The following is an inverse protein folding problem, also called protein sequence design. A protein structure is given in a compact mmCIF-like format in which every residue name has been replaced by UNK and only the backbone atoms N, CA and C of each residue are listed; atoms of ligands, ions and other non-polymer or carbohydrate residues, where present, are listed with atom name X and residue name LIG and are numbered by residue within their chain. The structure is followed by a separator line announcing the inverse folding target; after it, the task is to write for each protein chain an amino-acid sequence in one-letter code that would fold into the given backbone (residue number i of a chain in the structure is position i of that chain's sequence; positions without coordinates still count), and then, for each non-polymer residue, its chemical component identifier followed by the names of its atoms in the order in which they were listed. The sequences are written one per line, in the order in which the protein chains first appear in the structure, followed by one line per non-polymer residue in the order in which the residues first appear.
data_IF_785929501526
#
_entry.id   IF_785929501526
#
_cell.length_a   1.000
_cell.length_b   1.000
_cell.length_c   1.000
_cell.angle_alpha   90.00
_cell.angle_beta   90.00
_cell.angle_gamma   90.00
#
_symmetry.space_group_name_H-M   'P 1'
#
loop_
_entity.id
_entity.type
_entity.pdbx_description
1 polymer ?
#
# COMPACT_ATOMS: atom_id res chain seq x y z
N UNK A 1 -18.47 1.44 -10.70
CA UNK A 1 -17.74 0.28 -10.56
C UNK A 1 -17.91 -0.24 -8.62
N UNK A 2 -18.40 -1.27 -8.38
CA UNK A 2 -18.67 -1.86 -7.89
C UNK A 2 -17.63 -1.82 -6.83
N UNK A 3 -18.16 -2.11 -5.61
CA UNK A 3 -17.43 -1.99 -3.99
C UNK A 3 -16.35 -3.04 -4.35
N UNK A 4 -16.71 -4.37 -4.43
CA UNK A 4 -15.74 -5.70 -4.54
C UNK A 4 -14.52 -4.88 -5.89
N UNK A 5 -14.80 -4.80 -6.99
CA UNK A 5 -13.86 -4.28 -7.67
C UNK A 5 -12.92 -3.40 -7.28
N UNK A 6 -13.33 -2.19 -6.50
CA UNK A 6 -12.70 -1.38 -6.29
C UNK A 6 -11.44 -1.90 -4.94
N UNK A 7 -11.87 -2.75 -4.55
CA UNK A 7 -11.23 -3.49 -3.61
C UNK A 7 -9.89 -4.47 -4.32
N UNK A 8 -10.56 -5.40 -5.05
CA UNK A 8 -9.46 -5.77 -5.97
C UNK A 8 -8.47 -5.12 -6.91
N UNK A 9 -8.94 -3.87 -7.32
CA UNK A 9 -8.18 -3.14 -7.31
C UNK A 9 -7.10 -2.56 -6.44
N UNK A 10 -7.51 -2.30 -5.16
CA UNK A 10 -6.37 -1.99 -4.49
C UNK A 10 -5.86 -3.00 -4.07
N UNK A 11 -6.11 -4.31 -3.71
CA UNK A 11 -5.09 -5.17 -3.84
C UNK A 11 -4.54 -5.98 -4.85
N UNK A 12 -5.01 -6.16 -6.47
CA UNK A 12 -3.72 -5.69 -7.07
C UNK A 12 -2.90 -4.97 -8.00
N UNK A 13 -3.32 -3.39 -6.85
CA UNK A 13 -2.29 -2.64 -7.63
C UNK A 13 -1.55 -2.72 -6.58
N UNK A 14 -1.88 -3.39 -5.30
CA UNK A 14 -0.50 -3.28 -3.91
C UNK A 14 0.62 -4.52 -4.56
N UNK A 15 0.15 -5.35 -4.86
CA UNK A 15 0.56 -6.62 -5.23
C UNK A 15 1.24 -6.28 -6.39
N UNK A 16 1.74 -5.50 -7.38
CA UNK A 16 1.87 -5.39 -8.18
C UNK A 16 2.94 -4.47 -8.03
N UNK A 17 3.14 -3.80 -7.01
CA UNK A 17 4.57 -2.89 -6.52
C UNK A 17 5.51 -3.62 -5.76
N UNK A 18 4.90 -5.20 -5.70
CA UNK A 18 5.59 -6.00 -4.68
C UNK A 18 6.10 -6.96 -5.20
N UNK A 19 7.83 -7.11 -6.72
CA UNK A 19 8.03 -7.96 -7.17
C UNK A 19 8.80 -8.73 -6.49
N UNK A 20 8.76 -10.44 -6.68
CA UNK A 20 9.98 -11.36 -5.83
C UNK A 20 9.55 -11.12 -4.46
N UNK A 21 8.54 -10.74 -4.09
CA UNK A 21 7.86 -11.11 -2.70
C UNK A 21 6.43 -11.67 -2.41
N UNK A 22 6.42 -12.70 -3.11
CA UNK A 22 5.13 -14.03 -3.08
C UNK A 22 5.44 -14.42 -1.49
N UNK A 23 5.21 -14.10 -0.42
CA UNK A 23 5.15 -14.43 0.84
C UNK A 23 4.26 -13.59 1.91
N UNK A 24 3.37 -14.58 3.09
CA UNK A 24 2.93 -14.30 4.12
C UNK A 24 3.29 -12.57 4.70
N UNK A 25 4.19 -12.09 4.80
CA UNK A 25 5.05 -10.48 4.56
C UNK A 25 3.78 -9.90 3.77
N UNK A 26 4.14 -9.63 2.64
CA UNK A 26 3.39 -8.79 1.85
C UNK A 26 2.06 -9.04 2.15
N UNK A 27 1.23 -10.01 2.32
CA UNK A 27 -0.33 -10.00 2.67
C UNK A 27 -0.25 -9.63 4.27
N UNK A 28 0.26 -9.23 5.16
CA UNK A 28 0.31 -9.21 6.23
C UNK A 28 0.14 -7.56 5.93
N UNK A 29 1.35 -6.90 5.48
CA UNK A 29 1.25 -5.51 4.81
C UNK A 29 0.17 -5.02 3.76
N UNK A 30 -0.65 -5.56 3.01
CA UNK A 30 -1.62 -5.44 2.27
C UNK A 30 -2.72 -5.60 3.61
N UNK A 31 -2.99 -6.33 4.58
CA UNK A 31 -4.02 -6.12 5.64
C UNK A 31 -3.81 -4.81 6.30
N UNK A 32 -2.59 -4.38 6.40
CA UNK A 32 -2.69 -3.44 7.25
C UNK A 32 -2.86 -2.04 5.97
N UNK A 33 -2.58 -1.63 4.77
CA UNK A 33 -3.15 -1.28 4.32
C UNK A 33 -4.49 -0.99 3.86
N UNK A 34 -5.21 -2.23 3.90
CA UNK A 34 -6.59 -2.10 3.34
C UNK A 34 -6.96 -1.25 4.74
N UNK A 35 -6.39 -1.31 5.80
CA UNK A 35 -7.26 -0.51 6.99
C UNK A 35 -7.34 0.97 6.97
N UNK A 36 -6.40 1.85 6.09
CA UNK A 36 -6.52 2.90 5.98
C UNK A 36 -7.69 3.13 4.69
N UNK A 37 -7.97 1.99 3.92
CA UNK A 37 -9.15 1.97 2.67
C UNK A 37 -10.38 1.61 3.46
N UNK A 38 -10.80 1.13 4.74
CA UNK A 38 -12.14 1.31 5.18
C UNK A 38 -12.23 -0.69 5.09
N UNK A 39 -11.06 -1.15 4.26
CA UNK A 39 -10.82 -2.55 4.27
C UNK A 39 -10.68 -3.78 5.23
N UNK A 40 -11.45 -4.58 5.88
CA UNK A 40 -11.41 -5.06 7.00
C UNK A 40 -9.91 -6.66 6.86
N UNK A 41 -9.54 -7.04 7.38
CA UNK A 41 -8.64 -8.43 6.83
C UNK A 41 -9.97 -9.16 6.61
N UNK A 42 -10.46 -10.12 6.89
CA UNK A 42 -11.29 -10.76 6.28
C UNK A 42 -11.66 -10.40 5.05
N UNK A 43 -12.20 -9.11 4.37
CA UNK A 43 -12.96 -9.02 3.09
C UNK A 43 -11.48 -9.13 2.36
N UNK A 44 -10.09 -8.40 2.72
CA UNK A 44 -9.18 -8.59 1.34
C UNK A 44 -8.99 -9.98 1.29
N UNK A 45 -8.69 -10.94 2.49
CA UNK A 45 -8.23 -12.50 2.86
C UNK A 45 -9.75 -13.68 1.41
N UNK A 46 -10.89 -12.96 1.79
CA UNK A 46 -11.87 -13.09 1.03
C UNK A 46 -11.30 -12.81 -0.60
N UNK A 47 -11.05 -11.84 -0.84
CA UNK A 47 -10.80 -11.33 -2.09
C UNK A 47 -9.40 -11.93 -3.03
N UNK A 48 -8.31 -12.17 -1.66
CA UNK A 48 -7.39 -12.87 -2.59
C UNK A 48 -7.55 -14.48 -2.68
N UNK A 49 -8.47 -15.34 -1.77
CA UNK A 49 -8.95 -16.37 -2.62
C UNK A 49 -9.18 -16.40 -3.72
N UNK A 50 -10.43 -15.97 -3.81
CA UNK A 50 -11.22 -15.61 -5.02
C UNK A 50 -9.99 -15.24 -6.21
N UNK A 51 -9.67 -14.55 -5.83
CA UNK A 51 -8.62 -14.25 -7.02
C UNK A 51 -7.31 -15.19 -7.09
N UNK A 52 -7.10 -16.26 -6.30
CA UNK A 52 -6.26 -17.13 -6.38
C UNK A 52 -6.27 -18.44 -7.44
N UNK A 53 -4.68 -18.84 -7.34
CA UNK A 53 -4.76 -19.69 -8.74
C UNK A 53 -5.39 -20.88 -9.18
N UNK A 54 -6.15 -21.34 -7.96
CA UNK A 54 -7.39 -22.24 -7.82
C UNK A 54 -8.53 -21.99 -8.42
N UNK A 55 -9.07 -20.47 -7.94
CA UNK A 55 -10.64 -20.28 -8.49
C UNK A 55 -10.31 -19.20 -9.40
N UNK A 56 -9.82 -18.14 -9.66
CA UNK A 56 -10.15 -17.06 -10.63
C UNK A 56 -8.99 -16.74 -11.65
N UNK A 57 -7.75 -17.28 -11.17
CA UNK A 57 -6.65 -17.26 -11.93
C UNK A 57 -5.41 -16.09 -12.10
N UNK A 58 -6.17 -15.35 -11.49
CA UNK A 58 -5.97 -13.57 -11.46
C UNK A 58 -4.36 -13.58 -10.44
N UNK A 59 -4.21 -14.18 -9.62
CA UNK A 59 -3.32 -14.67 -8.75
C UNK A 59 -2.25 -15.82 -8.95
N UNK A 60 -0.88 -15.75 -8.96
CA UNK A 60 -0.20 -16.91 -9.30
C UNK A 60 -0.04 -18.14 -7.51
N UNK A 61 -0.62 -16.94 -6.68
CA UNK A 61 -0.24 -17.54 -4.87
C UNK A 61 -1.68 -18.42 -5.37
N UNK A 62 -1.96 -19.50 -4.34
CA UNK A 62 -2.72 -20.02 -3.58
C UNK A 62 -3.06 -19.92 -2.33
N UNK A 63 -4.29 -19.25 -1.41
CA UNK A 63 -4.61 -19.29 -0.46
C UNK A 63 -5.60 -20.16 0.12
N UNK A 64 -5.47 -20.47 1.48
CA UNK A 64 -6.07 -21.63 2.00
C UNK A 64 -6.42 -20.98 3.67
N UNK A 65 -8.18 -20.27 4.06
CA UNK A 65 -7.96 -19.39 4.53
C UNK A 65 -8.61 -20.47 5.62
N UNK A 66 -7.68 -20.57 6.62
CA UNK A 66 -8.54 -21.05 8.19
C UNK A 66 -8.70 -19.94 8.63
N UNK A 67 -9.91 -19.46 9.22
CA UNK A 67 -10.52 -18.30 10.01
C UNK A 67 -9.86 -18.59 11.65
N UNK A 68 -9.50 -20.30 11.88
CA UNK A 68 -9.59 -20.62 13.14
C UNK A 68 -7.55 -20.40 13.08
N UNK A 69 -7.44 -21.11 12.03
CA UNK A 69 -5.82 -21.48 12.42
C UNK A 69 -4.67 -20.13 11.29
N UNK A 70 -5.26 -19.76 10.86
CA UNK A 70 -4.71 -18.60 10.42
C UNK A 70 -4.48 -18.38 8.84
N UNK A 71 -4.01 -17.72 8.00
CA UNK A 71 -3.96 -17.71 6.80
C UNK A 71 -2.83 -18.72 6.23
N UNK A 72 -3.00 -19.62 5.38
CA UNK A 72 -2.20 -20.67 4.75
C UNK A 72 -1.46 -19.75 3.13
N UNK A 73 -0.62 -19.50 3.03
CA UNK A 73 -0.31 -19.36 1.29
C UNK A 73 0.60 -20.76 1.13
N UNK A 74 0.38 -21.17 0.44
CA UNK A 74 0.41 -21.81 -0.66
C UNK A 74 2.13 -21.88 -1.35
N UNK A 75 2.94 -21.66 -1.04
CA UNK A 75 4.27 -21.19 -1.75
C UNK A 75 4.31 -21.97 -3.28
N UNK A 76 3.92 -21.46 -4.21
CA UNK A 76 4.04 -21.80 -5.60
C UNK A 76 5.38 -21.55 -6.27
N UNK A 77 6.62 -21.01 -5.44
CA UNK A 77 7.77 -20.18 -6.04
C UNK A 77 7.56 -19.63 -7.43
N UNK A 78 6.57 -18.57 -7.07
CA UNK A 78 6.27 -17.52 -8.19
C UNK A 78 7.31 -16.52 -7.62
N UNK A 79 7.28 -15.55 -8.78
CA UNK A 79 8.41 -14.39 -8.65
C UNK A 79 7.46 -12.88 -8.73
N UNK A 80 6.18 -13.57 -8.88
CA UNK A 80 5.67 -12.52 -9.03
C UNK A 80 3.98 -12.61 -8.25
N UNK A 81 3.10 -11.60 -8.19
CA UNK A 81 1.79 -11.95 -7.41
C UNK A 81 0.88 -12.08 -8.77
N UNK A 82 0.67 -11.41 -9.49
CA UNK A 82 -0.30 -11.34 -10.64
C UNK A 82 0.62 -12.75 -11.81
N UNK A 83 -0.75 -12.90 -12.19
CA UNK A 83 -0.63 -13.58 -13.61
C UNK A 83 -0.82 -12.78 -14.39
N UNK A 84 -0.62 -13.11 -15.75
CA UNK A 84 -0.44 -12.29 -17.34
C UNK A 84 -2.20 -11.75 -17.29
N UNK A 85 -3.33 -13.16 -17.12
CA UNK A 85 -4.77 -12.68 -16.76
C UNK A 85 -5.18 -11.56 -15.58
N UNK A 86 -4.23 -11.69 -14.40
CA UNK A 86 -4.14 -10.77 -13.39
C UNK A 86 -4.01 -9.45 -13.97
N UNK A 87 -2.57 -9.34 -14.66
CA UNK A 87 -2.18 -8.30 -15.25
C UNK A 87 -3.40 -7.34 -16.00
N UNK A 88 -3.52 -8.23 -17.00
CA UNK A 88 -5.26 -7.80 -17.28
C UNK A 88 -6.27 -7.32 -17.03
N UNK A 89 -6.82 -8.11 -16.41
CA UNK A 89 -7.65 -7.93 -15.45
C UNK A 89 -7.33 -6.25 -14.87
N UNK A 90 -6.54 -5.74 -13.78
CA UNK A 90 -6.06 -4.86 -13.36
C UNK A 90 -5.93 -3.65 -14.06
N UNK A 91 -5.28 -3.57 -15.68
CA UNK A 91 -5.52 -2.65 -16.62
C UNK A 91 -6.83 -2.57 -16.65
N UNK A 92 -8.01 -3.47 -16.99
CA UNK A 92 -9.51 -3.44 -17.05
C UNK A 92 -10.17 -2.49 -16.02
N UNK A 93 -9.78 -2.82 -14.60
CA UNK A 93 -10.33 -2.18 -13.52
C UNK A 93 -9.92 -0.86 -13.32
N UNK A 94 -8.42 -0.23 -13.93
CA UNK A 94 -7.76 0.53 -13.60
C UNK A 94 -8.35 1.57 -14.89
N UNK A 95 -8.68 1.28 -16.30
CA UNK A 95 -9.54 1.96 -17.20
C UNK A 95 -11.12 2.23 -17.00
N UNK A 96 -11.82 0.85 -16.11
CA UNK A 96 -13.10 1.40 -15.62
C UNK A 96 -13.41 2.41 -14.73
N UNK A 97 -12.46 2.32 -13.63
CA UNK A 97 -12.10 3.82 -12.18
C UNK A 97 -11.83 5.48 -12.94
N UNK A 98 -10.97 5.03 -13.96
CA UNK A 98 -10.62 6.74 -14.54
C UNK A 98 -12.31 6.89 -15.60
N UNK A 99 -13.03 6.41 -15.56
CA UNK A 99 -14.31 6.80 -15.65
C UNK A 99 -15.96 6.96 -14.91
N UNK A 100 -15.14 6.70 -13.65
CA UNK A 100 -16.27 6.95 -12.28
C UNK A 100 -15.71 7.50 -11.19
N UNK A 101 -16.22 9.16 -11.53
CA UNK A 101 -15.45 10.07 -10.63
C UNK A 101 -16.40 10.46 -9.28
N UNK A 102 -17.04 9.58 -8.94
CA UNK A 102 -18.39 9.72 -7.43
C UNK A 102 -18.08 8.37 -7.16
N UNK A 103 -18.12 8.68 -5.63
CA UNK A 103 -17.91 7.43 -4.55
C UNK A 103 -18.64 7.70 -3.09
N UNK A 104 -19.30 6.90 -3.07
CA UNK A 104 -20.14 7.00 -1.65
C UNK A 104 -19.45 5.50 -0.87
N UNK A 105 -18.76 5.94 0.00
CA UNK A 105 -17.80 5.22 1.31
C UNK A 105 -18.99 4.95 2.39
N UNK A 106 -19.32 4.01 3.24
CA UNK A 106 -20.18 3.95 4.18
C UNK A 106 -19.30 4.17 5.57
N UNK A 107 -19.97 5.22 5.92
CA UNK A 107 -19.31 6.28 7.08
C UNK A 107 -19.40 5.33 8.77
N UNK A 108 -18.20 4.88 9.21
CA UNK A 108 -18.11 4.58 10.39
C UNK A 108 -16.63 5.43 10.85
N UNK A 109 -17.01 5.67 12.30
CA UNK A 109 -15.66 6.78 13.10
C UNK A 109 -14.93 5.69 13.98
N UNK A 110 -14.08 6.23 14.04
CA UNK A 110 -13.03 5.16 14.71
C UNK A 110 -11.65 6.79 15.20
N UNK A 111 -11.59 6.85 16.15
CA UNK A 111 -10.34 7.86 16.60
C UNK A 111 -9.01 7.21 16.47
N UNK A 112 -8.36 7.74 15.99
CA UNK A 112 -6.74 7.55 15.86
C UNK A 112 -6.03 8.54 16.60
N UNK A 113 -5.33 7.88 17.49
CA UNK A 113 -4.37 9.15 18.22
C UNK A 113 -3.43 9.65 17.45
N UNK A 114 -3.68 10.89 17.34
CA UNK A 114 -2.77 12.08 16.51
C UNK A 114 -1.35 12.67 16.87
N UNK A 115 -0.43 11.79 16.49
CA UNK A 115 1.39 12.46 16.66
C UNK A 115 1.34 13.61 16.13
N UNK A 116 2.51 14.83 16.34
CA UNK A 116 2.72 15.38 15.55
C UNK A 116 3.02 15.69 14.05
N UNK A 117 3.51 14.41 13.35
CA UNK A 117 3.79 14.21 12.21
C UNK A 117 2.78 13.72 11.05
N UNK A 118 1.81 13.62 12.18
CA UNK A 118 0.40 13.47 11.29
C UNK A 118 -0.17 14.29 10.53
N UNK A 119 0.34 15.62 10.96
CA UNK A 119 0.00 17.33 10.33
C UNK A 119 0.56 16.81 8.74
N UNK A 120 2.21 16.64 8.71
CA UNK A 120 2.74 16.69 7.65
C UNK A 120 2.42 15.58 7.09
N UNK A 121 2.43 14.60 7.39
CA UNK A 121 1.94 13.42 6.17
C UNK A 121 0.73 13.25 6.02
N UNK A 122 -0.72 13.68 6.39
CA UNK A 122 -1.66 14.84 5.98
C UNK A 122 -1.69 15.46 5.08
N UNK A 123 -0.56 16.62 5.03
CA UNK A 123 -0.10 17.43 3.88
C UNK A 123 0.12 16.80 2.21
N UNK A 124 1.37 15.30 3.28
CA UNK A 124 1.42 14.55 1.90
C UNK A 124 0.48 13.87 1.04
N UNK A 125 -0.39 13.14 2.29
CA UNK A 125 -1.13 12.01 1.58
C UNK A 125 -2.60 13.19 0.80
N UNK A 126 -2.94 14.61 1.31
CA UNK A 126 -3.62 15.01 0.28
C UNK A 126 -3.51 15.40 -1.08
N UNK A 127 -2.25 15.27 -1.47
CA UNK A 127 -2.02 15.15 -3.04
C UNK A 127 -2.64 13.93 -3.44
N UNK A 128 -3.13 12.69 -2.69
CA UNK A 128 -3.89 12.17 -3.34
C UNK A 128 -5.07 12.06 -4.56
N UNK A 129 -5.36 13.52 -4.55
CA UNK A 129 -6.59 13.85 -5.42
C UNK A 129 -5.92 14.47 -6.78
N UNK A 130 -4.63 15.05 -6.84
CA UNK A 130 -3.84 15.48 -7.78
C UNK A 130 -3.27 14.04 -8.71
N UNK A 131 -3.17 13.14 -7.86
CA UNK A 131 -2.76 11.90 -8.80
C UNK A 131 -3.91 11.17 -9.45
N UNK A 132 -3.80 10.88 -10.53
CA UNK A 132 -4.18 10.08 -11.89
C UNK A 132 -4.42 8.61 -11.94
N UNK A 133 -3.62 8.10 -11.32
CA UNK A 133 -3.81 6.59 -10.94
C UNK A 133 -4.10 5.99 -9.66
N UNK A 134 -4.86 5.27 -9.59
CA UNK A 134 -5.02 4.55 -7.80
C UNK A 134 -3.42 3.92 -7.59
N UNK A 135 -2.82 3.41 -8.58
CA UNK A 135 -1.96 3.04 -7.80
C UNK A 135 -0.47 4.29 -7.82
N UNK A 136 -0.80 5.16 -8.06
CA UNK A 136 0.05 6.34 -7.59
C UNK A 136 -0.85 6.75 -6.31
N UNK A 137 -2.05 6.71 -5.79
CA UNK A 137 -2.61 6.87 -4.60
C UNK A 137 -2.58 6.02 -3.77
N UNK A 138 -1.99 4.78 -4.06
CA UNK A 138 -1.26 3.53 -2.85
C UNK A 138 -0.22 3.52 -3.11
N UNK A 139 0.55 3.81 -3.98
CA UNK A 139 1.99 4.13 -3.77
C UNK A 139 2.01 5.69 -2.86
N UNK A 140 1.54 6.53 -2.69
CA UNK A 140 1.26 7.34 -1.89
C UNK A 140 1.49 6.62 -0.23
N UNK A 141 0.45 6.15 -0.36
CA UNK A 141 -0.01 6.01 0.64
C UNK A 141 1.04 5.20 1.17
N UNK A 142 1.57 3.82 0.68
CA UNK A 142 2.64 3.01 0.98
C UNK A 142 3.71 3.92 1.44
N UNK A 143 4.35 5.15 0.32
CA UNK A 143 5.20 6.08 0.97
C UNK A 143 5.13 7.04 2.19
N UNK A 144 3.90 7.51 2.56
CA UNK A 144 3.50 7.83 3.61
C UNK A 144 3.63 7.09 4.49
N UNK A 145 3.40 5.72 4.92
CA UNK A 145 3.49 4.98 5.63
C UNK A 145 4.80 4.62 6.13
N UNK A 146 5.74 4.26 5.55
CA UNK A 146 6.94 3.90 5.66
C UNK A 146 7.56 5.16 6.13
N UNK A 147 7.16 6.35 5.58
CA UNK A 147 7.84 7.63 6.45
C UNK A 147 7.12 8.18 7.23
N UNK A 148 6.40 7.25 7.78
CA UNK A 148 5.27 7.53 9.36
C UNK A 148 6.03 6.64 10.47
N UNK A 149 6.74 5.62 9.87
CA UNK A 149 7.10 4.39 10.27
C UNK A 149 9.18 5.25 10.43
N UNK A 150 9.32 5.90 9.70
CA UNK A 150 10.50 6.75 10.27
C UNK A 150 10.59 7.69 10.85
N UNK A 151 9.23 8.28 11.17
CA UNK A 151 9.37 9.51 11.86
C UNK A 151 8.76 8.97 13.62
N UNK A 152 8.37 7.57 13.37
CA UNK A 152 8.01 7.12 14.84
C UNK A 152 8.34 6.70 15.75
N UNK A 153 9.22 5.53 14.88
CA UNK A 153 10.57 5.10 15.73
C UNK A 153 9.97 3.63 15.79
N UNK A 154 10.57 2.55 15.66
CA UNK A 154 11.18 1.17 16.44
C UNK A 154 11.99 0.16 15.35
N UNK A 155 11.81 0.21 14.57
CA UNK A 155 12.66 -0.60 13.34
C UNK A 155 13.92 0.35 13.04
N UNK A 156 14.98 -0.35 12.74
CA UNK A 156 16.34 -0.06 11.80
C UNK A 156 15.85 -0.36 10.22
N UNK A 157 15.11 0.92 9.69
CA UNK A 157 14.57 0.47 8.20
C UNK A 157 15.71 0.34 7.35
N UNK A 158 16.09 -0.94 6.94
CA UNK A 158 16.86 -1.31 5.97
C UNK A 158 17.17 -0.13 5.20
N UNK A 159 18.61 0.04 5.38
CA UNK A 159 19.22 0.87 4.23
C UNK A 159 18.87 0.64 2.95
N UNK A 160 18.16 2.06 2.40
CA UNK A 160 17.39 1.84 1.21
C UNK A 160 16.00 1.60 0.65
N UNK A 161 15.23 1.20 1.94
CA UNK A 161 13.55 1.18 2.22
C UNK A 161 12.86 1.84 1.55
N UNK A 162 13.31 2.88 0.87
CA UNK A 162 12.92 4.01 0.00
C UNK A 162 13.16 4.01 -1.05
N UNK A 163 13.71 3.38 -1.48
CA UNK A 163 14.44 3.17 -2.87
C UNK A 163 13.82 2.96 -3.99
N UNK A 164 12.77 1.78 -3.06
CA UNK A 164 11.28 1.57 -4.32
C UNK A 164 10.75 2.18 -4.86
N UNK A 165 10.54 3.56 -3.56
CA UNK A 165 9.86 4.72 -4.16
C UNK A 165 9.91 5.69 -4.80
N UNK A 166 11.81 5.46 -5.67
CA UNK A 166 12.37 6.25 -6.19
C UNK A 166 11.83 6.66 -7.91
N UNK A 167 10.82 5.59 -8.05
CA UNK A 167 10.23 5.66 -9.55
C UNK A 167 9.29 6.58 -9.20
N UNK A 168 8.38 6.52 -8.17
CA UNK A 168 7.47 7.54 -7.71
C UNK A 168 7.74 9.13 -7.51
N UNK A 169 8.70 9.08 -6.72
CA UNK A 169 9.04 10.13 -6.29
C UNK A 169 9.62 11.14 -7.67
N UNK A 170 10.36 10.82 -8.73
CA UNK A 170 10.73 11.22 -9.41
C UNK A 170 9.66 11.73 -10.42
N UNK A 171 8.81 11.09 -10.59
CA UNK A 171 7.42 11.01 -11.28
C UNK A 171 6.40 12.29 -11.04
N UNK A 172 6.43 12.23 -9.77
CA UNK A 172 5.26 13.05 -8.98
C UNK A 172 6.38 14.45 -8.12
N UNK A 173 7.11 14.52 -8.69
CA UNK A 173 8.31 15.78 -7.56
C UNK A 173 7.76 17.11 -7.40
N UNK A 174 6.65 17.49 -8.15
CA UNK A 174 6.37 18.68 -8.28
C UNK A 174 4.95 18.71 -7.58
N UNK A 175 4.56 18.04 -7.32
CA UNK A 175 3.29 17.61 -6.60
C UNK A 175 3.73 16.97 -4.99
N UNK A 176 4.65 16.39 -5.07
CA UNK A 176 5.42 15.69 -3.90
C UNK A 176 6.46 16.71 -2.89
N UNK A 177 7.16 17.64 -3.95
CA UNK A 177 8.35 18.22 -3.02
C UNK A 177 7.82 19.25 -2.03
N UNK A 178 7.34 20.26 -2.49
CA UNK A 178 6.32 21.19 -1.05
C UNK A 178 5.93 19.93 0.04
N UNK A 179 4.98 19.23 -0.14
CA UNK A 179 4.54 18.54 1.01
C UNK A 179 5.48 17.24 1.62
N UNK A 180 6.45 17.13 1.04
CA UNK A 180 7.73 16.21 1.37
C UNK A 180 8.80 16.90 2.54
N UNK A 181 8.80 18.27 1.54
CA UNK A 181 10.09 19.05 2.12
C UNK A 181 10.19 18.87 3.61
N UNK A 182 8.94 19.38 4.81
CA UNK A 182 9.16 19.23 6.43
C UNK A 182 9.55 17.82 6.91
N UNK A 183 8.93 16.62 6.00
CA UNK A 183 9.46 15.91 6.16
C UNK A 183 10.79 14.96 6.26
N UNK A 184 11.78 15.54 4.87
CA UNK A 184 12.99 15.25 4.83
C UNK A 184 13.71 16.04 5.71
N UNK A 185 13.27 17.53 6.37
CA UNK A 185 13.87 18.14 7.35
C UNK A 185 14.12 17.22 8.59
N UNK A 186 12.95 17.05 8.99
CA UNK A 186 13.21 15.95 10.17
C UNK A 186 13.58 14.79 10.08
N UNK A 187 13.64 14.05 8.96
CA UNK A 187 14.44 12.61 8.93
C UNK A 187 15.54 13.14 8.85
N UNK A 188 16.45 14.21 8.07
CA UNK A 188 17.55 14.50 8.19
C UNK A 188 18.26 14.86 9.45
N UNK A 189 17.60 15.89 10.19
CA UNK A 189 17.49 16.51 11.62
C UNK A 189 18.07 15.04 12.25
N UNK A 190 16.78 14.20 12.99
CA UNK A 190 16.93 12.91 13.38
C UNK A 190 18.23 12.12 12.69
N UNK A 191 18.80 11.81 11.82
CA UNK A 191 19.53 10.86 10.94
C UNK A 191 21.39 11.57 11.43
N UNK A 192 21.23 13.15 11.52
CA UNK A 192 22.78 13.90 11.87
C UNK A 192 22.46 14.02 13.02
N UNK A 193 21.60 14.54 14.21
CA UNK A 193 21.81 14.95 15.57
C UNK A 193 21.66 13.94 16.64
N UNK A 194 20.54 12.57 16.36
CA UNK A 194 20.29 11.70 17.38
C UNK A 194 21.34 10.52 17.35
N UNK A 195 22.15 10.19 16.29
CA UNK A 195 23.24 9.75 16.30
C UNK A 195 24.27 10.33 16.40
N UNK A 196 24.90 10.98 17.01
CA UNK A 196 25.96 12.24 17.62
C UNK A 196 25.75 11.72 18.66
N UNK A 197 25.41 10.83 19.59
CA UNK A 197 25.64 10.74 21.31
C UNK A 197 26.02 9.15 21.63
N UNK A 198 25.89 8.69 20.14
CA UNK A 198 26.39 7.45 20.80
C UNK A 198 28.36 7.15 20.44
N UNK A 199 29.14 8.54 21.24
CA UNK A 199 30.31 8.37 21.57
C UNK A 199 31.06 7.93 23.09
#
# INVERSE_FOLDING_TARGET
MEFEDRMREFILSFLETQPNQVNLKTVQKLIDYGKNNKYRAPQILNELAKMDQKHEQVLTATFDIDFVDGVKLFDNHADKWLTDKGTAYLKELKHQQSNSDTVDFPKEEAQLETTQFDGYLTQLTAIRSTLKSQSEKVTLQEFALELRHLLTDTKKLDKGALNKFKPFVDRNWNELSTPMTPILVELSRRFLIENSYDD
#
